data_IF_843314494917
#
_entry.id   IF_843314494917
#
_cell.length_a   1.000
_cell.length_b   1.000
_cell.length_c   1.000
_cell.angle_alpha   90.00
_cell.angle_beta   90.00
_cell.angle_gamma   90.00
#
_symmetry.space_group_name_H-M   'P 1'
#
loop_
_entity.id
_entity.type
_entity.pdbx_description
1 polymer ?
#
# COMPACT_ATOMS: atom_id res chain seq x y z
N UNK A 1 16.01 -3.19 14.35
CA UNK A 1 14.72 -3.74 13.87
C UNK A 1 14.29 -2.98 12.93
N UNK A 2 14.23 -3.63 11.92
CA UNK A 2 13.65 -3.28 10.49
C UNK A 2 12.17 -3.61 10.30
N UNK A 3 11.26 -2.55 10.02
CA UNK A 3 9.16 -2.90 9.84
C UNK A 3 9.18 -2.43 8.57
N UNK A 4 8.81 -3.30 7.96
CA UNK A 4 8.61 -2.94 6.26
C UNK A 4 7.12 -3.05 5.90
N UNK A 5 6.67 -2.36 5.24
CA UNK A 5 5.15 -1.95 4.36
C UNK A 5 5.54 -1.35 3.17
N UNK A 6 5.39 -2.36 2.07
CA UNK A 6 4.84 -2.39 0.80
C UNK A 6 3.46 -1.31 0.66
N UNK A 7 2.71 -2.33 1.20
CA UNK A 7 1.21 -2.20 1.33
C UNK A 7 0.75 -0.73 2.12
N UNK A 8 -0.15 0.10 1.14
CA UNK A 8 -0.89 1.44 1.18
C UNK A 8 -1.15 1.45 2.51
N UNK A 9 -1.97 0.11 2.74
CA UNK A 9 -2.93 0.48 3.85
C UNK A 9 -1.84 0.35 5.44
N UNK A 10 -0.87 0.08 5.00
CA UNK A 10 0.19 -0.02 5.94
C UNK A 10 0.99 0.87 6.25
N UNK A 11 1.70 1.16 5.29
CA UNK A 11 2.93 2.47 5.67
C UNK A 11 2.63 3.64 6.72
N UNK A 12 1.01 3.62 6.76
CA UNK A 12 1.07 4.98 7.88
C UNK A 12 1.06 4.42 9.46
N UNK A 13 1.02 3.07 9.25
CA UNK A 13 1.41 2.51 10.86
C UNK A 13 2.74 2.04 10.66
N UNK A 14 3.20 1.33 9.99
CA UNK A 14 4.68 1.23 9.96
C UNK A 14 5.51 2.38 10.31
N UNK A 15 5.00 3.47 10.17
CA UNK A 15 5.75 4.51 10.08
C UNK A 15 5.92 5.12 11.44
N UNK A 16 4.72 5.21 12.25
CA UNK A 16 4.22 5.55 13.22
C UNK A 16 4.89 4.54 14.51
N UNK A 17 4.82 3.39 14.41
CA UNK A 17 5.61 2.27 14.97
C UNK A 17 6.77 2.56 15.08
N UNK A 18 7.66 3.34 14.01
CA UNK A 18 9.08 3.59 13.91
C UNK A 18 9.78 4.95 14.68
N UNK A 19 8.54 5.73 14.58
CA UNK A 19 8.78 6.91 15.35
C UNK A 19 8.53 6.76 16.56
N UNK A 20 7.46 6.15 17.18
CA UNK A 20 7.45 5.59 18.83
C UNK A 20 9.01 5.06 18.90
N UNK A 21 9.06 3.84 18.18
CA UNK A 21 9.68 2.85 18.74
C UNK A 21 11.31 3.20 18.64
N UNK A 22 11.28 4.17 17.92
CA UNK A 22 12.79 5.00 17.61
C UNK A 22 13.46 3.54 16.56
N UNK A 23 12.83 3.35 15.82
CA UNK A 23 13.34 1.73 14.92
C UNK A 23 13.40 2.15 13.50
N UNK A 24 13.83 1.75 12.89
CA UNK A 24 14.37 1.85 10.73
C UNK A 24 12.90 1.24 10.27
N UNK A 25 12.26 2.05 9.54
CA UNK A 25 11.06 1.83 8.86
C UNK A 25 11.44 1.71 7.62
N UNK A 26 10.85 0.47 6.40
CA UNK A 26 10.69 0.45 5.16
C UNK A 26 9.34 0.98 4.77
N UNK A 27 8.82 1.90 4.42
CA UNK A 27 7.30 2.64 3.75
C UNK A 27 7.09 2.42 2.05
N UNK A 28 6.67 1.57 1.49
CA UNK A 28 6.86 1.54 -0.40
C UNK A 28 7.83 0.59 -0.43
N UNK A 29 7.69 0.22 -1.51
CA UNK A 29 8.61 -0.56 -2.28
C UNK A 29 9.94 -1.35 -1.88
N UNK A 30 10.29 -2.10 -1.29
CA UNK A 30 11.53 -2.76 -0.84
C UNK A 30 12.68 -2.71 -2.07
N UNK A 31 13.89 -1.96 -1.57
CA UNK A 31 14.76 -1.94 -2.93
C UNK A 31 15.69 -3.51 -2.60
N UNK A 32 15.84 -4.19 -3.60
CA UNK A 32 16.77 -5.22 -3.90
C UNK A 32 18.10 -5.12 -3.18
N UNK A 33 18.71 -5.55 -2.21
CA UNK A 33 20.15 -5.54 -1.92
C UNK A 33 20.42 -5.15 -0.82
N UNK A 34 19.35 -4.18 -0.13
CA UNK A 34 19.15 -4.03 0.70
C UNK A 34 19.92 -4.68 2.26
N UNK A 35 19.85 -5.52 2.35
CA UNK A 35 20.36 -6.32 2.91
C UNK A 35 21.70 -7.56 2.73
N UNK A 36 21.51 -7.72 1.33
CA UNK A 36 22.82 -8.19 0.80
C UNK A 36 23.94 -7.79 0.30
N UNK A 37 23.46 -6.84 0.02
CA UNK A 37 24.71 -5.46 -1.22
C UNK A 37 24.89 -4.33 -0.36
N UNK A 38 26.45 -4.36 0.30
CA UNK A 38 26.72 -3.59 1.12
C UNK A 38 27.53 -2.14 0.20
N UNK A 39 27.48 -2.43 -1.08
CA UNK A 39 28.13 -1.47 -1.42
C UNK A 39 26.39 -0.41 -1.90
N UNK A 40 25.11 -1.07 -1.77
CA UNK A 40 24.08 0.20 -1.55
C UNK A 40 24.03 1.01 -0.80
N UNK A 41 23.89 2.24 -0.76
CA UNK A 41 23.49 3.46 -0.29
C UNK A 41 22.25 3.10 0.98
N UNK A 42 21.39 2.35 0.63
CA UNK A 42 20.47 2.07 1.59
C UNK A 42 20.63 0.86 2.49
N UNK A 43 22.37 0.35 2.59
CA UNK A 43 22.46 -1.16 3.00
C UNK A 43 22.22 -1.22 4.54
N UNK A 44 21.87 -2.32 5.55
CA UNK A 44 21.25 -1.92 6.50
C UNK A 44 21.10 -3.95 7.28
N UNK A 45 22.08 -3.75 8.48
CA UNK A 45 22.29 -5.49 9.23
C UNK A 45 20.96 -5.50 10.17
N UNK A 46 19.95 -5.36 9.99
CA UNK A 46 18.84 -5.49 10.95
C UNK A 46 19.20 -7.08 12.13
N UNK A 47 19.08 -6.94 13.45
CA UNK A 47 18.48 -8.31 14.01
C UNK A 47 17.33 -8.61 13.98
N UNK A 48 16.17 -8.24 13.26
CA UNK A 48 15.09 -8.61 13.35
C UNK A 48 14.48 -7.86 12.29
N UNK A 49 13.39 -8.59 11.31
CA UNK A 49 12.30 -7.99 10.48
C UNK A 49 10.72 -8.08 10.54
N UNK A 50 10.55 -7.18 10.68
CA UNK A 50 8.80 -7.35 11.24
C UNK A 50 7.99 -6.91 9.56
N UNK A 51 7.56 -7.70 8.86
CA UNK A 51 6.53 -7.67 7.89
C UNK A 51 5.15 -7.52 8.11
N UNK A 52 4.57 -6.56 7.07
CA UNK A 52 3.28 -6.15 7.36
C UNK A 52 2.22 -6.90 6.40
N UNK A 53 3.10 -7.74 5.38
CA UNK A 53 2.22 -8.70 4.59
C UNK A 53 3.27 -9.41 3.78
N UNK A 54 3.08 -10.62 4.03
CA UNK A 54 4.05 -11.78 3.74
C UNK A 54 3.99 -11.76 1.73
N UNK A 55 2.65 -11.63 1.58
CA UNK A 55 2.57 -11.80 0.01
C UNK A 55 3.08 -10.47 -0.98
N UNK A 56 3.02 -8.84 -0.22
CA UNK A 56 3.64 -7.91 -0.83
C UNK A 56 5.23 -7.59 -0.09
N UNK A 57 5.57 -8.03 0.79
CA UNK A 57 6.94 -7.98 1.19
C UNK A 57 7.50 -9.39 0.85
N UNK A 58 7.63 -9.92 0.06
CA UNK A 58 7.83 -11.43 -0.16
C UNK A 58 9.53 -10.88 -0.36
N UNK A 59 9.65 -10.04 -1.33
CA UNK A 59 11.30 -10.03 -1.62
C UNK A 59 12.42 -9.67 0.02
N UNK A 60 11.61 -8.69 1.05
CA UNK A 60 12.40 -8.84 2.16
C UNK A 60 12.52 -9.74 2.96
N UNK A 61 11.01 -10.77 2.50
CA UNK A 61 11.60 -12.11 3.48
C UNK A 61 12.51 -13.23 2.84
N UNK A 62 12.45 -12.58 1.51
CA UNK A 62 13.53 -13.79 0.82
C UNK A 62 15.02 -13.41 1.36
N UNK A 63 15.38 -11.85 0.97
CA UNK A 63 16.71 -11.72 1.40
C UNK A 63 16.99 -11.82 2.81
N UNK A 64 16.18 -11.77 3.88
CA UNK A 64 16.25 -12.05 5.36
C UNK A 64 16.76 -13.65 5.52
N UNK A 65 15.99 -14.02 4.69
CA UNK A 65 16.64 -15.85 4.59
C UNK A 65 17.83 -15.91 4.18
N UNK A 66 18.77 -14.94 3.13
CA UNK A 66 19.96 -15.24 2.85
C UNK A 66 21.24 -14.89 4.06
N UNK A 67 20.73 -13.69 4.64
CA UNK A 67 21.33 -12.95 5.64
C UNK A 67 20.92 -13.28 7.32
N UNK A 68 20.23 -14.59 7.06
CA UNK A 68 19.79 -15.42 8.80
C UNK A 68 19.10 -14.29 9.95
N UNK A 69 18.52 -13.35 8.68
CA UNK A 69 17.45 -12.36 9.98
C UNK A 69 16.33 -12.98 10.01
N UNK A 70 15.86 -12.97 11.70
CA UNK A 70 14.55 -13.89 12.00
C UNK A 70 13.76 -12.40 11.26
N UNK A 71 12.16 -13.31 10.78
CA UNK A 71 11.13 -12.54 10.31
C UNK A 71 9.74 -12.70 11.02
N UNK A 72 9.24 -11.93 11.81
CA UNK A 72 7.78 -11.51 12.21
C UNK A 72 7.12 -11.14 11.62
N UNK A 73 5.97 -11.64 10.33
CA UNK A 73 5.11 -11.28 9.77
C UNK A 73 3.85 -11.64 10.37
N UNK A 74 2.87 -10.44 9.83
CA UNK A 74 0.78 -10.21 10.52
C UNK A 74 0.58 -11.05 9.27
N UNK A 75 0.18 -12.29 9.45
CA UNK A 75 -0.30 -13.13 8.09
C UNK A 75 -1.68 -13.01 8.36
N UNK A 76 -2.42 -13.29 7.18
CA UNK A 76 -3.61 -13.62 7.12
C UNK A 76 -3.94 -15.42 6.68
N UNK A 77 -5.27 -15.77 6.33
CA UNK A 77 -5.51 -17.14 6.09
C UNK A 77 -5.05 -17.30 4.56
N UNK A 78 -5.11 -16.50 3.99
CA UNK A 78 -4.47 -16.74 2.39
C UNK A 78 -2.68 -16.42 2.23
N UNK A 79 -2.19 -16.20 3.64
CA UNK A 79 -0.63 -15.91 3.18
C UNK A 79 0.30 -17.02 3.28
N UNK A 80 0.73 -17.28 2.60
CA UNK A 80 2.63 -18.18 2.67
C UNK A 80 3.49 -17.86 3.99
N UNK A 81 3.88 -18.76 4.19
CA UNK A 81 4.43 -18.93 5.78
C UNK A 81 6.07 -19.40 5.26
N UNK A 82 6.41 -19.21 4.15
CA UNK A 82 7.59 -20.08 3.67
C UNK A 82 8.85 -18.35 4.22
N UNK A 83 9.54 -19.21 5.06
CA UNK A 83 10.92 -18.02 5.93
C UNK A 83 10.06 -16.98 6.41
N UNK A 84 9.19 -17.43 7.13
CA UNK A 84 8.62 -16.76 7.82
C UNK A 84 9.03 -17.25 9.21
N UNK A 85 9.79 -16.94 10.61
CA UNK A 85 9.69 -17.63 11.86
C UNK A 85 8.54 -17.35 12.67
N UNK A 86 8.23 -15.95 13.15
CA UNK A 86 6.98 -16.06 14.00
C UNK A 86 5.88 -15.29 12.94
N UNK A 87 4.11 -15.88 12.89
CA UNK A 87 3.25 -15.18 12.44
C UNK A 87 2.30 -14.67 13.10
N UNK A 88 1.94 -13.68 13.11
CA UNK A 88 0.78 -12.67 13.87
C UNK A 88 -0.46 -12.90 12.89
N UNK A 89 -1.12 -14.14 13.24
CA UNK A 89 -2.71 -14.38 12.80
C UNK A 89 -3.31 -13.06 12.77
N UNK A 90 -4.04 -12.15 11.71
CA UNK A 90 -4.67 -11.44 11.65
C UNK A 90 -5.33 -10.64 10.39
N UNK A 91 -6.29 -10.01 10.11
CA UNK A 91 -6.41 -9.71 9.31
C UNK A 91 -5.48 -8.51 8.55
N UNK A 92 -4.69 -8.18 7.83
CA UNK A 92 -3.71 -7.97 7.00
C UNK A 92 -4.23 -7.19 5.43
N UNK A 93 -5.91 -7.27 5.04
CA UNK A 93 -7.15 -6.65 3.95
C UNK A 93 -7.21 -5.35 4.88
N UNK A 94 -7.55 -5.28 6.01
CA UNK A 94 -8.23 -3.85 6.47
C UNK A 94 -6.98 -3.01 6.88
N UNK A 95 -7.61 -1.53 6.41
CA UNK A 95 -6.52 -0.59 6.79
C UNK A 95 -6.63 -0.79 8.42
N UNK A 96 -7.77 -1.02 8.73
CA UNK A 96 -7.90 -0.34 10.32
C UNK A 96 -7.69 -1.77 11.44
N UNK A 97 -7.71 -2.84 10.77
CA UNK A 97 -6.72 -3.78 11.26
C UNK A 97 -5.42 -4.10 11.37
N UNK A 98 -5.15 -3.15 10.34
CA UNK A 98 -3.25 -3.60 10.54
C UNK A 98 -2.99 -2.24 10.94
N UNK A 99 -3.57 -0.97 11.01
CA UNK A 99 -2.85 -0.09 12.36
C UNK A 99 -3.67 -0.23 13.80
N UNK A 100 -4.59 -1.32 14.20
CA UNK A 100 -4.87 -1.74 15.06
C UNK A 100 -3.93 -2.46 16.01
N UNK A 101 -3.27 -3.81 14.78
CA UNK A 101 -2.02 -4.38 15.01
C UNK A 101 -0.76 -3.60 15.45
N UNK A 102 -0.04 -2.95 14.77
CA UNK A 102 0.99 -1.89 14.89
C UNK A 102 0.61 -1.29 15.84
N UNK A 103 -0.57 -0.52 16.47
CA UNK A 103 -1.00 0.00 17.32
C UNK A 103 -0.26 -0.41 18.83
N UNK A 104 -1.06 -2.09 18.51
CA UNK A 104 -0.60 -2.84 20.09
C UNK A 104 0.61 -3.39 19.81
N UNK A 105 1.75 -3.65 18.72
CA UNK A 105 2.77 -4.05 18.89
C UNK A 105 3.71 -2.89 19.30
N UNK A 106 3.06 -1.21 18.46
CA UNK A 106 3.79 -0.17 19.32
C UNK A 106 3.62 -0.40 20.90
N UNK A 107 2.36 -0.27 21.85
CA UNK A 107 2.22 -0.50 22.98
C UNK A 107 3.06 -1.60 23.98
N UNK A 108 3.05 -2.61 23.72
CA UNK A 108 3.58 -3.50 23.94
C UNK A 108 5.29 -3.59 24.00
N UNK A 109 6.13 -2.75 22.86
CA UNK A 109 7.42 -2.59 22.63
C UNK A 109 7.90 -1.47 23.58
N UNK A 110 6.47 -0.28 23.74
CA UNK A 110 7.03 0.51 24.69
C UNK A 110 6.67 0.37 26.05
N UNK A 111 5.90 -0.68 26.52
CA UNK A 111 5.77 -1.32 27.69
C UNK A 111 7.43 -2.55 28.04
N UNK A 112 7.45 -2.50 27.26
CA UNK A 112 8.92 -3.85 27.61
C UNK A 112 10.13 -2.36 28.00
N UNK A 113 10.03 -1.65 27.10
CA UNK A 113 11.34 -0.34 27.64
C UNK A 113 10.78 0.56 27.88
N UNK A 114 9.67 0.65 29.07
CA UNK A 114 9.91 1.58 29.79
C UNK A 114 9.59 2.88 29.40
N UNK A 115 9.17 2.79 28.32
CA UNK A 115 9.14 4.56 27.34
C UNK A 115 7.79 4.84 27.47
N UNK A 116 7.32 4.70 27.88
CA UNK A 116 5.39 5.52 27.35
C UNK A 116 5.25 6.71 27.52
N UNK A 117 6.42 7.73 27.31
CA UNK A 117 6.27 9.16 27.40
C UNK A 117 5.43 9.95 26.52
N UNK A 118 5.71 9.68 25.24
CA UNK A 118 5.28 10.13 23.79
C UNK A 118 3.87 9.44 23.44
N UNK A 119 3.20 7.99 23.70
CA UNK A 119 2.71 7.38 22.97
C UNK A 119 1.35 7.82 22.53
N UNK A 120 1.00 8.10 21.26
CA UNK A 120 -0.30 8.53 21.18
C UNK A 120 -1.30 7.39 21.43
N UNK A 121 -2.47 7.95 21.71
CA UNK A 121 -3.29 7.32 23.12
C UNK A 121 -4.76 6.58 22.02
N UNK A 122 -4.43 6.90 20.71
CA UNK A 122 -5.56 6.86 19.12
C UNK A 122 -5.40 5.95 18.85
N UNK A 123 -5.53 4.92 18.15
CA UNK A 123 -5.02 3.75 17.46
C UNK A 123 -5.72 4.90 15.78
N UNK A 124 -6.45 5.38 15.85
CA UNK A 124 -7.24 6.21 14.39
C UNK A 124 -6.06 7.00 13.84
N UNK A 125 -4.90 7.57 14.24
CA UNK A 125 -3.87 8.02 13.81
C UNK A 125 -2.93 7.20 13.17
N UNK A 126 -3.13 5.58 13.12
CA UNK A 126 -2.08 4.26 12.42
C UNK A 126 -2.76 4.26 10.95
N UNK A 127 -3.51 4.73 10.62
CA UNK A 127 -4.43 4.47 9.33
C UNK A 127 -4.80 5.83 8.70
N UNK A 128 -4.63 5.91 6.82
CA UNK A 128 -5.02 6.59 6.51
C UNK A 128 -6.36 7.53 6.23
N UNK A 129 -6.85 7.93 6.93
CA UNK A 129 -8.26 8.64 6.88
C UNK A 129 -8.71 9.04 5.33
N UNK A 130 -7.40 9.21 4.96
CA UNK A 130 -7.72 10.06 3.47
C UNK A 130 -8.47 8.60 2.52
N UNK A 131 -7.54 7.44 2.78
CA UNK A 131 -7.93 6.45 1.67
C UNK A 131 -9.41 5.93 2.06
N UNK A 132 -9.89 6.21 2.99
CA UNK A 132 -11.42 5.32 3.39
C UNK A 132 -12.04 6.55 2.86
N UNK A 133 -12.18 8.15 3.02
CA UNK A 133 -12.44 9.05 2.04
C UNK A 133 -12.99 8.82 0.42
N UNK A 134 -11.71 8.50 0.07
CA UNK A 134 -11.70 8.08 -1.43
C UNK A 134 -12.66 7.03 -2.01
N UNK A 135 -12.55 5.94 -0.94
CA UNK A 135 -13.39 5.05 -1.29
C UNK A 135 -14.78 5.02 -1.13
N UNK A 136 -15.22 5.66 -0.01
CA UNK A 136 -16.51 5.77 0.32
C UNK A 136 -17.31 7.51 -0.65
N UNK A 137 -16.52 8.04 -1.84
CA UNK A 137 -16.66 8.72 -2.66
C UNK A 137 -16.99 7.66 -3.99
N UNK A 138 -15.68 7.31 -4.27
CA UNK A 138 -16.52 6.13 -5.37
C UNK A 138 -17.51 5.18 -5.06
N UNK A 139 -17.68 5.03 -4.09
CA UNK A 139 -18.80 4.17 -3.99
C UNK A 139 -20.31 4.65 -3.75
N UNK A 140 -20.37 5.80 -3.78
CA UNK A 140 -20.92 6.86 -3.36
C UNK A 140 -21.43 7.76 -5.20
N UNK A 141 -20.21 7.49 -5.88
CA UNK A 141 -20.47 7.99 -7.17
C UNK A 141 -20.90 7.15 -7.89
N UNK A 142 -20.55 5.26 -7.38
CA UNK A 142 -21.05 3.95 -8.22
C UNK A 142 -22.32 3.83 -8.32
N UNK A 143 -22.62 3.97 -7.31
CA UNK A 143 -24.43 3.96 -7.08
C UNK A 143 -25.14 4.88 -7.81
N UNK A 144 -24.91 6.69 -7.94
CA UNK A 144 -25.11 7.49 -8.88
C UNK A 144 -25.65 6.82 -10.10
N UNK A 145 -24.67 6.41 -10.77
CA UNK A 145 -24.60 5.83 -12.28
C UNK A 145 -25.61 5.13 -12.99
N UNK A 146 -26.62 3.88 -11.79
CA UNK A 146 -27.19 2.98 -12.36
C UNK A 146 -28.75 3.54 -12.03
N UNK A 147 -28.85 4.95 -12.11
CA UNK A 147 -30.62 5.08 -11.97
C UNK A 147 -30.62 5.96 -13.29
N UNK A 148 -29.92 5.95 -14.05
CA UNK A 148 -30.08 7.09 -15.31
C UNK A 148 -30.36 6.60 -16.33
N UNK A 149 -30.39 4.83 -16.78
CA UNK A 149 -30.52 4.60 -18.36
C UNK A 149 -32.06 3.87 -18.41
N UNK A 150 -33.11 5.00 -18.74
CA UNK A 150 -34.34 4.36 -19.21
C UNK A 150 -35.34 5.78 -19.35
N UNK A 151 -35.48 5.60 -21.03
CA UNK A 151 -35.76 6.18 -21.75
C UNK A 151 -35.54 7.40 -22.61
N UNK A 152 -36.11 6.86 -24.21
CA UNK A 152 -35.97 8.04 -24.99
C UNK A 152 -35.11 7.75 -26.21
N UNK A 153 -35.71 6.42 -26.68
CA UNK A 153 -35.84 6.33 -28.35
C UNK A 153 -36.52 7.18 -29.13
N UNK A 154 -36.33 8.31 -29.80
CA UNK A 154 -36.92 9.04 -30.84
C UNK A 154 -36.24 9.33 -31.96
N UNK A 155 -36.57 8.31 -33.01
CA UNK A 155 -36.01 8.23 -34.24
C UNK A 155 -36.55 10.09 -34.97
N UNK A 156 -35.18 10.50 -35.46
CA UNK A 156 -35.42 11.27 -36.77
C UNK A 156 -34.29 10.77 -37.84
N UNK A 157 -34.98 10.73 -39.12
CA UNK A 157 -34.16 10.15 -40.27
C UNK A 157 -33.69 11.31 -40.79
N UNK A 158 -32.72 11.43 -41.59
CA UNK A 158 -31.72 12.20 -42.66
C UNK A 158 -32.71 12.82 -43.68
N UNK A 159 -32.29 13.89 -43.97
CA UNK A 159 -32.59 14.66 -45.11
C UNK A 159 -31.30 15.24 -45.73
N UNK A 160 -30.59 15.14 -46.47
CA UNK A 160 -30.46 15.10 -47.97
C UNK A 160 -30.08 16.53 -48.91
N UNK A 161 -29.07 16.25 -49.56
CA UNK A 161 -28.80 17.30 -50.86
C UNK A 161 -27.74 18.58 -49.86
N UNK A 162 -26.74 18.74 -50.50
CA UNK A 162 -26.14 18.58 -51.64
C UNK A 162 -24.78 19.54 -52.26
N UNK A 163 -24.31 18.89 -52.89
CA UNK A 163 -22.95 19.31 -53.80
C UNK A 163 -22.28 20.45 -53.60
N UNK A 164 -21.41 20.20 -54.76
CA UNK A 164 -20.43 20.95 -55.44
C UNK A 164 -19.27 21.85 -54.92
N UNK A 165 -17.99 21.88 -54.80
CA UNK A 165 -17.40 21.95 -56.20
C UNK A 165 -15.35 22.37 -55.80
N UNK A 166 -14.79 21.46 -56.62
CA UNK A 166 -14.14 22.07 -57.58
C UNK A 166 -12.71 23.06 -56.73
N UNK A 167 -11.58 22.44 -56.86
CA UNK A 167 -10.51 22.66 -57.61
C UNK A 167 -9.51 23.04 -57.13
N UNK A 168 -8.36 22.54 -57.59
CA UNK A 168 -7.33 22.58 -58.14
C UNK A 168 -5.88 23.09 -57.09
N UNK A 169 -4.81 22.38 -57.53
CA UNK A 169 -3.44 22.76 -58.32
C UNK A 169 -2.28 23.06 -57.06
N UNK A 170 -1.43 22.02 -56.64
CA UNK A 170 -0.02 22.26 -57.43
C UNK A 170 0.49 23.52 -57.05
N UNK A 171 1.95 22.96 -56.36
CA UNK A 171 2.92 22.58 -56.96
C UNK A 171 4.21 23.00 -56.01
N UNK A 172 4.97 22.43 -55.84
CA UNK A 172 6.65 22.06 -55.90
C UNK A 172 7.36 22.94 -54.98
N UNK A 173 8.05 21.92 -54.54
CA UNK A 173 10.06 22.09 -54.33
C UNK A 173 11.02 22.39 -53.32
N UNK A 174 11.61 21.87 -53.31
CA UNK A 174 12.48 21.65 -52.50
C UNK A 174 13.08 21.05 -51.29
#
# INVERSE_FOLDING_TARGET
>A
VISVSSKEAGQRAVYKFGHFTKTQTVTGRWSPGMLTNQTTKKFVEPRLLIVTDPRTDYNAILESSYVNVPVIAICNSDNMLKYVDCAIPCNNRSPKAVAMIWYLLTKVVLEVKKDTGDFEKNPSAYYNVEMDKKKEDNEKAGEGEDEGEGEGEEEKEPEGEGEEGEDNKEEDGL
#
